data_IF_385768476804
#
_entry.id   IF_385768476804
#
_cell.length_a   1.000
_cell.length_b   1.000
_cell.length_c   1.000
_cell.angle_alpha   90.00
_cell.angle_beta   90.00
_cell.angle_gamma   90.00
#
_symmetry.space_group_name_H-M   'P 1'
#
loop_
_entity.id
_entity.type
_entity.pdbx_description
1 polymer ?
#
# COMPACT_ATOMS: atom_id res chain seq x y z
N UNK A 1 19.16 33.71 -22.75
CA UNK A 1 20.81 34.44 -22.96
C UNK A 1 20.93 34.27 -24.50
N UNK A 2 20.92 35.84 -24.57
CA UNK A 2 20.67 36.22 -26.20
C UNK A 2 22.16 36.77 -26.79
N UNK A 3 22.88 35.92 -27.81
CA UNK A 3 24.01 35.67 -28.50
C UNK A 3 23.83 36.31 -29.76
N UNK A 4 24.16 38.05 -29.84
CA UNK A 4 24.75 38.55 -31.02
C UNK A 4 25.09 38.26 -32.21
N UNK A 5 24.88 38.21 -33.58
CA UNK A 5 26.01 37.55 -34.41
C UNK A 5 25.54 38.86 -35.19
N UNK A 6 26.46 40.08 -35.43
CA UNK A 6 26.91 41.24 -35.66
C UNK A 6 27.25 40.69 -37.32
N UNK A 7 26.93 41.76 -38.79
CA UNK A 7 26.98 41.49 -39.89
C UNK A 7 28.32 42.34 -40.37
N UNK A 8 29.31 42.19 -40.97
CA UNK A 8 29.84 42.57 -41.41
C UNK A 8 29.76 43.02 -42.87
N UNK A 9 29.52 43.81 -43.20
CA UNK A 9 28.95 44.28 -45.01
C UNK A 9 30.30 45.17 -45.20
N UNK A 10 31.20 44.45 -45.98
CA UNK A 10 32.10 45.70 -46.74
C UNK A 10 31.86 46.24 -47.77
N UNK A 11 31.05 47.30 -48.02
CA UNK A 11 30.96 47.98 -48.89
C UNK A 11 32.32 48.85 -49.62
N UNK A 12 32.28 48.19 -50.55
CA UNK A 12 33.60 48.58 -51.66
C UNK A 12 32.69 49.44 -52.84
N UNK A 13 32.90 51.08 -52.42
CA UNK A 13 32.52 51.81 -53.26
C UNK A 13 33.79 52.12 -54.76
N UNK A 14 33.90 51.37 -55.37
CA UNK A 14 34.80 51.78 -56.70
C UNK A 14 34.06 52.29 -57.61
N UNK A 15 34.63 53.74 -57.62
CA UNK A 15 33.63 54.83 -58.33
C UNK A 15 34.55 54.61 -59.72
N UNK A 16 33.71 54.07 -60.79
CA UNK A 16 34.35 54.10 -62.27
C UNK A 16 33.71 54.59 -62.73
N UNK A 17 34.31 55.47 -62.98
CA UNK A 17 33.60 56.86 -64.05
C UNK A 17 33.61 55.68 -65.64
N UNK A 18 32.45 55.94 -66.34
CA UNK A 18 32.41 55.13 -67.33
C UNK A 18 32.58 56.01 -68.67
N UNK A 19 33.51 56.09 -69.72
CA UNK A 19 33.59 56.74 -70.89
C UNK A 19 32.54 56.18 -71.85
N UNK A 20 31.31 56.75 -72.05
CA UNK A 20 30.43 56.02 -73.30
C UNK A 20 31.22 56.52 -74.08
N UNK A 21 31.23 55.16 -75.37
CA UNK A 21 31.94 55.43 -76.38
C UNK A 21 29.99 54.63 -77.32
N UNK A 22 29.37 55.90 -78.28
CA UNK A 22 28.36 54.50 -79.01
C UNK A 22 28.86 54.41 -80.46
N UNK A 23 29.25 52.81 -80.29
CA UNK A 23 29.60 52.16 -81.38
C UNK A 23 28.01 51.80 -81.96
N UNK A 24 27.49 52.13 -83.30
CA UNK A 24 26.50 51.28 -83.09
C UNK A 24 26.84 49.79 -83.60
N UNK A 25 27.09 48.74 -82.84
CA UNK A 25 27.12 47.21 -83.08
C UNK A 25 25.65 46.33 -83.43
N UNK A 26 25.59 46.02 -84.85
CA UNK A 26 24.83 44.56 -84.78
C UNK A 26 25.49 43.27 -83.87
N UNK A 27 24.80 42.82 -82.97
CA UNK A 27 25.17 41.75 -82.01
C UNK A 27 25.71 40.80 -82.64
N UNK A 28 27.54 41.00 -82.36
CA UNK A 28 28.27 40.15 -82.63
C UNK A 28 27.66 38.26 -82.57
N UNK A 29 27.66 37.37 -83.50
CA UNK A 29 27.27 35.92 -83.23
C UNK A 29 27.75 35.73 -81.92
N UNK A 30 28.90 36.00 -81.53
CA UNK A 30 29.73 35.53 -80.09
C UNK A 30 29.14 36.37 -78.96
N UNK A 31 28.32 37.09 -78.72
CA UNK A 31 27.79 37.95 -77.85
C UNK A 31 26.50 37.02 -77.58
N UNK A 32 26.00 36.56 -78.82
CA UNK A 32 24.60 35.83 -78.38
C UNK A 32 24.59 34.72 -78.01
N UNK A 33 25.85 34.08 -78.15
CA UNK A 33 26.10 32.68 -77.52
C UNK A 33 26.42 32.31 -76.02
N UNK A 34 27.19 33.62 -75.73
CA UNK A 34 27.69 34.09 -74.20
C UNK A 34 26.47 34.07 -73.49
N UNK A 35 25.71 34.91 -74.25
CA UNK A 35 24.18 35.30 -73.53
C UNK A 35 23.22 33.94 -73.28
N UNK A 36 23.15 33.14 -74.39
CA UNK A 36 22.18 31.94 -73.90
C UNK A 36 23.17 31.02 -73.26
N UNK A 37 24.54 31.24 -73.27
CA UNK A 37 25.03 30.63 -71.80
C UNK A 37 24.66 31.30 -70.65
N UNK A 38 24.99 32.43 -70.27
CA UNK A 38 24.90 33.12 -69.33
C UNK A 38 23.52 32.63 -68.66
N UNK A 39 22.20 32.73 -69.46
CA UNK A 39 21.10 32.33 -69.33
C UNK A 39 20.65 31.15 -68.74
N UNK A 40 21.42 29.97 -69.26
CA UNK A 40 21.32 28.38 -68.78
C UNK A 40 22.11 28.19 -67.46
N UNK A 41 23.18 29.28 -67.45
CA UNK A 41 24.49 28.89 -66.26
C UNK A 41 22.97 29.56 -64.69
N UNK A 42 22.62 30.56 -65.37
CA UNK A 42 21.97 31.49 -64.23
C UNK A 42 20.58 30.63 -64.09
N UNK A 43 19.81 29.68 -64.94
CA UNK A 43 18.51 28.68 -64.76
C UNK A 43 18.77 27.78 -63.71
N UNK A 44 20.33 27.11 -64.31
CA UNK A 44 20.90 26.14 -63.73
C UNK A 44 21.04 26.62 -62.25
N UNK A 45 21.81 27.48 -62.16
CA UNK A 45 21.87 27.98 -60.07
C UNK A 45 20.81 28.28 -59.81
N UNK A 46 19.42 28.66 -60.37
CA UNK A 46 18.27 28.35 -59.56
C UNK A 46 17.80 27.28 -59.62
N UNK A 47 17.99 26.90 -60.30
CA UNK A 47 17.80 25.59 -60.05
C UNK A 47 18.09 24.78 -58.64
N UNK A 48 19.56 24.41 -58.38
CA UNK A 48 20.26 24.14 -57.61
C UNK A 48 19.71 24.44 -56.37
N UNK A 49 19.50 26.24 -56.45
CA UNK A 49 19.36 26.97 -54.88
C UNK A 49 18.04 26.61 -54.40
N UNK A 50 16.89 26.51 -55.29
CA UNK A 50 15.66 25.86 -55.08
C UNK A 50 15.71 24.63 -54.14
N UNK A 51 16.73 23.19 -54.89
CA UNK A 51 16.67 22.38 -54.78
C UNK A 51 17.10 21.89 -53.42
N UNK A 52 18.44 22.74 -52.65
CA UNK A 52 19.08 23.32 -51.88
C UNK A 52 17.92 23.97 -50.08
N UNK A 53 17.28 24.29 -50.89
CA UNK A 53 16.01 25.22 -49.73
C UNK A 53 14.91 24.06 -49.72
N UNK A 54 14.39 23.32 -50.41
CA UNK A 54 13.89 22.26 -50.28
C UNK A 54 14.07 21.30 -49.11
N UNK A 55 15.36 20.91 -49.37
CA UNK A 55 16.09 19.93 -48.27
C UNK A 55 16.23 20.34 -46.70
N UNK A 56 16.46 21.63 -47.04
CA UNK A 56 16.58 22.26 -45.49
C UNK A 56 15.28 22.59 -45.05
N UNK A 57 14.00 22.76 -45.87
CA UNK A 57 12.63 22.51 -44.93
C UNK A 57 12.30 21.31 -44.89
N UNK A 58 12.30 20.28 -45.26
CA UNK A 58 11.67 18.98 -45.23
C UNK A 58 12.74 18.46 -44.16
N UNK A 59 13.70 18.51 -43.95
CA UNK A 59 14.40 18.19 -42.82
C UNK A 59 13.80 19.06 -42.07
N UNK A 60 13.70 20.23 -41.36
CA UNK A 60 12.76 20.76 -40.47
C UNK A 60 11.27 21.04 -40.03
N UNK A 61 10.98 20.75 -40.69
CA UNK A 61 9.69 19.98 -40.78
C UNK A 61 9.54 18.71 -40.34
N UNK A 62 10.17 17.46 -40.09
CA UNK A 62 10.03 16.49 -39.49
C UNK A 62 11.10 16.73 -38.10
N UNK A 63 12.01 17.28 -37.97
CA UNK A 63 12.23 17.47 -36.34
C UNK A 63 10.80 18.54 -35.78
N UNK A 64 10.48 19.44 -36.45
CA UNK A 64 9.06 19.93 -35.61
C UNK A 64 8.16 19.20 -35.41
N UNK A 65 7.48 18.42 -36.15
CA UNK A 65 6.69 17.30 -36.50
C UNK A 65 7.41 16.32 -34.64
N UNK A 66 8.20 15.91 -34.95
CA UNK A 66 9.14 15.01 -33.64
C UNK A 66 9.02 16.15 -31.97
N UNK A 67 9.75 17.23 -32.54
CA UNK A 67 9.61 18.08 -31.12
C UNK A 67 7.91 17.99 -30.79
N UNK A 68 6.81 18.37 -31.08
CA UNK A 68 5.93 18.61 -31.18
C UNK A 68 5.56 17.20 -30.56
N UNK A 69 5.33 16.04 -30.90
CA UNK A 69 4.97 14.54 -30.60
C UNK A 69 5.45 14.59 -29.42
N UNK A 70 6.73 14.93 -29.15
CA UNK A 70 7.81 14.96 -28.00
C UNK A 70 6.98 15.50 -26.82
N UNK A 71 6.93 16.85 -26.70
CA UNK A 71 6.02 17.51 -26.12
C UNK A 71 4.60 17.65 -25.80
N UNK A 72 4.26 16.66 -26.75
CA UNK A 72 2.24 16.32 -26.69
C UNK A 72 2.82 15.36 -25.45
N UNK A 73 3.67 14.61 -25.82
CA UNK A 73 3.72 12.97 -24.48
C UNK A 73 4.36 13.83 -23.17
N UNK A 74 5.15 14.48 -23.17
CA UNK A 74 5.99 15.05 -22.06
C UNK A 74 4.41 15.92 -21.03
N UNK A 75 3.83 16.52 -21.84
CA UNK A 75 2.33 17.13 -21.19
C UNK A 75 1.48 16.11 -20.68
N UNK A 76 1.27 15.14 -21.48
CA UNK A 76 0.36 14.03 -21.10
C UNK A 76 0.98 12.82 -20.05
N UNK A 77 2.30 12.77 -19.55
CA UNK A 77 2.92 11.74 -18.78
C UNK A 77 2.73 13.18 -17.42
N UNK A 78 3.17 14.50 -17.41
CA UNK A 78 2.70 15.28 -16.53
C UNK A 78 1.52 15.08 -15.97
N UNK A 79 0.02 15.56 -16.61
CA UNK A 79 -1.03 15.18 -16.10
C UNK A 79 -1.02 13.77 -15.25
N UNK A 80 -0.73 12.95 -16.06
CA UNK A 80 -0.87 11.25 -15.14
C UNK A 80 0.12 11.69 -13.98
N UNK A 81 0.88 12.10 -13.80
CA UNK A 81 1.89 12.15 -12.14
C UNK A 81 1.04 13.06 -11.50
N UNK A 82 0.48 14.17 -12.11
CA UNK A 82 -0.61 14.87 -11.23
C UNK A 82 -1.74 13.97 -10.68
N UNK A 83 -2.40 12.96 -11.74
CA UNK A 83 -3.27 12.41 -10.98
C UNK A 83 -2.97 11.10 -10.27
N UNK A 84 -1.85 10.78 -10.32
CA UNK A 84 -1.85 10.14 -9.74
C UNK A 84 -0.93 10.25 -7.73
N UNK A 85 -0.64 11.51 -7.91
CA UNK A 85 0.10 12.03 -6.38
C UNK A 85 -1.31 12.53 -5.83
N UNK A 86 -2.50 13.48 -6.81
CA UNK A 86 -3.55 13.80 -6.24
C UNK A 86 -4.27 12.41 -5.33
N UNK A 87 -4.75 11.61 -6.07
CA UNK A 87 -5.31 9.93 -5.62
C UNK A 87 -4.21 9.40 -4.43
N UNK A 88 -3.19 9.16 -4.44
CA UNK A 88 -2.31 8.70 -3.52
C UNK A 88 -2.21 9.93 -1.95
N UNK A 89 -2.52 11.50 -2.28
CA UNK A 89 -2.94 11.94 -1.00
C UNK A 89 -4.29 11.98 -0.83
N UNK A 90 -5.17 11.81 -1.62
CA UNK A 90 -6.43 11.37 -0.78
C UNK A 90 -6.95 9.77 -0.13
N UNK A 91 -5.83 8.56 -0.82
CA UNK A 91 -5.95 7.81 -0.10
C UNK A 91 -5.06 7.97 1.10
N UNK A 92 -4.08 8.26 1.16
CA UNK A 92 -3.58 8.73 2.64
C UNK A 92 -4.10 9.33 3.41
N UNK A 93 -5.09 10.42 3.33
CA UNK A 93 -6.10 11.27 4.12
C UNK A 93 -7.28 9.68 4.31
N UNK A 94 -7.45 9.27 3.49
CA UNK A 94 -8.32 8.27 3.49
C UNK A 94 -7.89 7.33 4.52
N UNK A 95 -6.87 6.78 4.81
CA UNK A 95 -6.31 5.62 5.75
C UNK A 95 -6.26 6.56 7.04
N UNK A 96 -5.35 7.66 6.57
CA UNK A 96 -5.63 8.62 8.06
C UNK A 96 -6.81 8.76 8.42
N UNK A 97 -7.82 8.92 7.71
CA UNK A 97 -9.40 9.08 8.70
C UNK A 97 -9.71 7.81 9.43
N UNK A 98 -9.66 6.15 8.48
CA UNK A 98 -9.87 4.94 8.86
C UNK A 98 -9.37 4.49 9.97
N UNK A 99 -7.75 5.31 10.10
CA UNK A 99 -7.32 5.10 11.21
C UNK A 99 -7.78 6.28 12.33
N UNK A 100 -8.02 6.66 12.18
CA UNK A 100 -8.97 7.69 13.51
C UNK A 100 -10.52 7.16 13.38
N UNK A 101 -11.13 6.58 12.31
CA UNK A 101 -12.18 6.04 12.83
C UNK A 101 -11.70 4.51 13.86
N UNK A 102 -10.96 3.82 13.39
CA UNK A 102 -10.48 2.63 14.62
C UNK A 102 -10.11 3.08 15.30
N UNK A 103 -9.57 4.21 15.82
CA UNK A 103 -9.07 4.45 17.34
C UNK A 103 -10.31 4.93 17.99
N UNK A 104 -11.13 5.93 17.22
CA UNK A 104 -12.52 6.22 17.56
C UNK A 104 -13.30 5.24 17.59
N UNK A 105 -13.29 3.99 16.89
CA UNK A 105 -14.17 2.61 17.33
C UNK A 105 -14.33 2.29 18.82
N UNK A 106 -13.08 2.67 19.54
CA UNK A 106 -12.95 2.54 21.18
C UNK A 106 -13.57 3.66 21.74
N UNK A 107 -13.83 4.91 21.16
CA UNK A 107 -14.39 6.44 21.68
C UNK A 107 -15.94 6.03 21.18
N UNK A 108 -16.28 5.97 20.39
CA UNK A 108 -17.80 6.27 19.76
C UNK A 108 -18.75 4.79 20.25
N UNK A 109 -17.99 3.64 20.74
CA UNK A 109 -18.71 2.65 21.09
C UNK A 109 -19.15 3.56 22.94
N UNK A 110 -17.86 4.26 23.50
CA UNK A 110 -18.05 5.16 24.35
C UNK A 110 -18.73 5.79 24.87
N UNK A 111 -19.55 6.73 23.35
CA UNK A 111 -20.07 8.03 23.09
C UNK A 111 -21.72 7.56 23.31
N UNK A 112 -22.26 6.31 22.18
CA UNK A 112 -23.34 5.88 22.48
C UNK A 112 -23.91 4.91 23.43
N UNK A 113 -22.70 4.45 24.31
CA UNK A 113 -22.52 3.64 25.54
C UNK A 113 -22.48 5.25 26.42
N UNK A 114 -22.62 6.67 26.23
CA UNK A 114 -22.70 7.35 27.29
C UNK A 114 -24.08 7.96 27.67
N UNK A 115 -25.03 6.92 27.33
CA UNK A 115 -26.16 6.83 27.94
C UNK A 115 -25.91 5.14 28.98
N UNK A 116 -24.48 4.97 28.97
CA UNK A 116 -24.74 3.39 29.14
C UNK A 116 -23.44 3.25 29.68
N UNK A 117 -23.27 4.43 31.30
CA UNK A 117 -21.53 4.70 31.36
C UNK A 117 -20.67 3.84 32.04
N UNK A 118 -20.83 2.22 32.07
CA UNK A 118 -21.02 1.39 32.61
C UNK A 118 -20.02 0.42 32.28
N UNK A 119 -19.10 0.15 30.99
CA UNK A 119 -18.32 -0.73 31.01
C UNK A 119 -16.91 -0.67 30.45
N UNK A 120 -16.26 0.56 30.43
CA UNK A 120 -15.01 0.81 29.09
C UNK A 120 -13.68 0.62 30.46
N UNK A 121 -13.72 0.14 31.46
CA UNK A 121 -12.61 -0.01 32.58
C UNK A 121 -11.93 -1.61 32.06
N UNK A 122 -12.54 -2.39 31.36
CA UNK A 122 -12.05 -3.47 31.48
C UNK A 122 -11.19 -3.59 30.43
N UNK A 123 -10.86 -2.87 29.01
CA UNK A 123 -10.27 -3.25 27.87
C UNK A 123 -8.87 -2.53 28.38
N UNK A 124 -8.99 -1.65 28.89
CA UNK A 124 -7.55 -0.87 29.60
C UNK A 124 -6.74 -2.06 31.01
N UNK A 125 -7.77 -2.58 31.66
CA UNK A 125 -7.45 -3.74 32.49
C UNK A 125 -7.43 -5.18 31.73
N UNK A 126 -7.64 -5.42 30.47
CA UNK A 126 -7.04 -6.48 30.04
C UNK A 126 -5.60 -6.44 29.12
N UNK A 127 -5.22 -5.32 28.74
CA UNK A 127 -3.30 -5.18 28.24
C UNK A 127 -2.37 -4.85 29.53
N UNK A 128 -3.16 -4.55 30.92
CA UNK A 128 -2.33 -4.47 31.81
C UNK A 128 -2.41 -5.50 32.82
N UNK A 129 -2.87 -6.66 33.04
CA UNK A 129 -2.61 -7.82 33.41
C UNK A 129 -1.59 -8.51 33.11
N UNK A 130 0.04 -7.92 34.07
CA UNK A 130 1.07 -8.68 33.96
C UNK A 130 0.35 -9.91 34.73
N UNK A 131 0.68 -11.18 33.97
CA UNK A 131 -0.12 -12.42 34.37
C UNK A 131 1.40 -13.26 35.26
N UNK A 132 2.52 -13.03 35.25
CA UNK A 132 3.43 -13.70 35.75
C UNK A 132 3.49 -13.91 37.45
N UNK A 133 2.36 -14.46 37.18
CA UNK A 133 2.02 -14.82 39.24
C UNK A 133 1.77 -16.10 39.18
N UNK A 134 2.63 -17.48 39.08
CA UNK A 134 2.34 -18.74 39.36
C UNK A 134 2.02 -19.02 40.92
N UNK A 135 0.35 -19.08 40.74
CA UNK A 135 -0.06 -19.83 42.66
C UNK A 135 -0.70 -21.24 42.09
N UNK A 136 0.48 -22.05 42.01
CA UNK A 136 -0.31 -23.22 42.06
C UNK A 136 -0.95 -23.46 43.45
N UNK A 137 -1.90 -23.79 43.77
CA UNK A 137 -2.93 -24.52 44.73
C UNK A 137 -3.97 -25.19 44.05
N UNK A 138 -3.99 -26.20 43.64
CA UNK A 138 -5.47 -27.59 42.74
C UNK A 138 -6.09 -27.71 43.88
N UNK A 139 -7.20 -27.00 43.67
CA UNK A 139 -8.43 -27.64 44.90
C UNK A 139 -9.15 -28.80 44.32
N UNK A 140 -8.73 -29.95 45.19
CA UNK A 140 -9.58 -30.85 45.03
C UNK A 140 -11.18 -31.28 44.43
N UNK A 141 -11.62 -31.92 43.46
CA UNK A 141 -12.90 -32.71 43.25
C UNK A 141 -13.60 -32.14 42.91
N UNK A 142 -14.62 -31.26 43.67
CA UNK A 142 -15.36 -30.44 43.71
C UNK A 142 -15.93 -30.21 42.63
N UNK A 143 -15.11 -29.39 41.30
CA UNK A 143 -14.84 -28.39 40.70
C UNK A 143 -15.87 -28.10 39.73
N UNK A 144 -16.60 -28.78 39.06
CA UNK A 144 -17.40 -28.48 37.84
C UNK A 144 -18.98 -27.55 38.04
N UNK A 145 -19.30 -28.20 39.38
CA UNK A 145 -20.49 -27.58 40.12
C UNK A 145 -20.07 -26.07 40.11
N UNK A 146 -18.66 -26.09 41.06
CA UNK A 146 -18.33 -24.57 41.59
C UNK A 146 -18.21 -23.66 40.53
N UNK A 147 -17.42 -23.84 39.42
CA UNK A 147 -17.74 -23.48 38.16
C UNK A 147 -18.85 -22.71 37.82
N UNK A 148 -20.00 -23.29 37.33
CA UNK A 148 -20.79 -23.14 36.96
C UNK A 148 -21.65 -22.16 37.61
N UNK A 149 -22.27 -22.46 38.86
CA UNK A 149 -22.29 -21.58 39.83
C UNK A 149 -22.30 -20.19 40.03
N UNK A 150 -20.70 -20.35 40.27
CA UNK A 150 -19.79 -18.84 40.45
C UNK A 150 -20.12 -18.10 38.92
N UNK A 151 -20.11 -18.71 38.03
CA UNK A 151 -20.90 -17.93 36.61
C UNK A 151 -22.07 -17.21 36.82
N UNK A 152 -22.66 -18.24 37.29
CA UNK A 152 -24.68 -17.60 37.30
C UNK A 152 -24.31 -16.71 38.20
N UNK A 153 -24.07 -16.95 39.54
CA UNK A 153 -23.72 -16.02 40.48
C UNK A 153 -23.38 -14.86 39.87
N UNK A 154 -22.13 -14.21 39.17
CA UNK A 154 -21.39 -13.37 38.35
C UNK A 154 -23.16 -12.96 37.52
N UNK A 155 -23.01 -13.55 36.66
CA UNK A 155 -24.39 -13.34 35.90
C UNK A 155 -24.97 -12.87 36.30
N UNK A 156 -25.87 -13.08 37.19
CA UNK A 156 -27.24 -12.57 37.86
C UNK A 156 -26.77 -11.13 39.25
N UNK A 157 -25.93 -11.01 39.52
CA UNK A 157 -25.23 -9.99 40.30
C UNK A 157 -24.75 -8.68 38.97
N UNK A 158 -24.36 -8.81 38.07
CA UNK A 158 -23.44 -8.09 37.43
C UNK A 158 -24.60 -8.12 35.77
N UNK A 159 -25.34 -9.00 36.10
CA UNK A 159 -26.11 -8.94 34.47
C UNK A 159 -25.81 -7.98 33.02
N UNK A 160 -26.17 -7.10 32.87
CA UNK A 160 -25.41 -6.42 31.68
C UNK A 160 -24.57 -5.87 31.76
N UNK A 161 -23.88 -5.42 33.50
CA UNK A 161 -22.66 -4.63 33.49
C UNK A 161 -21.77 -5.32 34.18
N UNK A 162 -21.92 -6.69 33.32
CA UNK A 162 -20.80 -8.08 33.00
C UNK A 162 -19.20 -7.22 32.85
N UNK A 163 -18.61 -7.90 33.16
CA UNK A 163 -16.84 -7.05 33.55
C UNK A 163 -15.82 -7.89 33.17
N UNK A 164 -15.28 -7.76 32.26
CA UNK A 164 -13.57 -9.32 32.17
C UNK A 164 -13.34 -9.51 33.83
N UNK A 165 -12.79 -8.17 34.54
CA UNK A 165 -12.10 -8.12 35.76
C UNK A 165 -13.08 -9.42 36.88
N UNK A 166 -14.52 -9.39 36.38
CA UNK A 166 -14.97 -10.08 37.29
C UNK A 166 -14.72 -11.76 36.80
N UNK A 167 -14.57 -11.86 35.74
CA UNK A 167 -14.11 -13.29 35.44
C UNK A 167 -12.29 -13.75 35.77
N UNK A 168 -11.78 -12.98 36.71
CA UNK A 168 -10.41 -13.42 37.09
C UNK A 168 -10.44 -14.31 38.10
N UNK A 169 -11.74 -14.93 38.72
CA UNK A 169 -11.68 -16.38 39.27
C UNK A 169 -11.66 -17.54 38.32
N UNK A 170 -11.49 -17.03 37.56
CA UNK A 170 -11.26 -18.58 36.37
C UNK A 170 -9.76 -18.70 36.06
N UNK A 171 -8.67 -18.16 36.95
CA UNK A 171 -7.12 -18.26 37.27
C UNK A 171 -6.98 -20.07 37.86
N UNK A 172 -8.70 -20.01 38.51
CA UNK A 172 -8.14 -21.21 39.35
C UNK A 172 -8.38 -22.65 38.84
N UNK A 173 -9.27 -22.42 37.62
CA UNK A 173 -9.14 -23.97 36.85
C UNK A 173 -8.25 -24.11 36.17
N UNK A 174 -8.12 -25.87 35.53
CA UNK A 174 -7.38 -26.33 34.82
C UNK A 174 -7.88 -25.48 33.45
N UNK A 175 -6.75 -25.57 32.14
CA UNK A 175 -7.36 -25.26 31.10
C UNK A 175 -8.53 -26.23 30.61
N UNK A 176 -8.27 -27.56 30.58
CA UNK A 176 -8.71 -28.75 30.36
C UNK A 176 -10.41 -28.20 31.13
N UNK A 177 -10.06 -28.07 32.29
CA UNK A 177 -11.86 -27.78 32.69
C UNK A 177 -12.17 -27.16 32.29
N UNK A 178 -11.78 -25.46 31.81
CA UNK A 178 -12.43 -24.38 30.82
C UNK A 178 -12.81 -25.27 29.77
N UNK A 179 -12.17 -25.73 29.04
CA UNK A 179 -12.18 -26.16 27.66
C UNK A 179 -13.66 -26.76 27.33
N UNK A 180 -13.55 -27.53 28.23
CA UNK A 180 -14.70 -29.11 28.59
C UNK A 180 -16.04 -28.11 29.16
N UNK A 181 -15.84 -26.90 29.70
CA UNK A 181 -16.88 -26.63 30.26
C UNK A 181 -17.70 -25.81 29.26
N UNK A 182 -16.76 -25.28 28.17
CA UNK A 182 -17.14 -24.71 26.71
C UNK A 182 -18.28 -25.40 26.10
N UNK A 183 -17.89 -27.08 26.12
CA UNK A 183 -18.40 -27.89 25.65
C UNK A 183 -20.04 -28.58 26.26
N UNK A 184 -20.63 -27.67 27.19
CA UNK A 184 -21.72 -27.90 28.04
C UNK A 184 -22.83 -27.11 27.91
N UNK A 185 -24.16 -27.78 28.17
CA UNK A 185 -25.53 -27.08 27.99
C UNK A 185 -25.02 -25.78 28.79
N UNK A 186 -24.89 -25.60 30.20
CA UNK A 186 -24.88 -24.40 30.63
C UNK A 186 -23.75 -23.58 30.31
N UNK A 187 -22.74 -24.00 29.49
CA UNK A 187 -21.70 -22.39 29.03
C UNK A 187 -22.81 -22.21 27.91
N UNK A 188 -23.65 -23.12 26.62
CA UNK A 188 -24.50 -22.68 25.87
C UNK A 188 -26.12 -22.06 26.37
N UNK A 189 -26.27 -22.30 27.46
CA UNK A 189 -27.03 -21.38 28.42
C UNK A 189 -26.98 -19.83 28.30
N UNK A 190 -25.27 -19.65 28.49
CA UNK A 190 -25.05 -18.39 29.20
C UNK A 190 -25.41 -17.05 27.92
N UNK A 191 -25.26 -16.19 28.47
CA UNK A 191 -25.21 -14.55 27.86
C UNK A 191 -24.37 -14.03 26.70
N UNK A 192 -24.05 -13.78 25.60
CA UNK A 192 -22.86 -13.58 24.52
C UNK A 192 -21.89 -12.66 25.62
N UNK A 193 -22.13 -11.83 26.66
CA UNK A 193 -20.49 -11.42 27.11
C UNK A 193 -20.12 -12.93 27.95
N UNK A 194 -20.70 -13.47 28.75
CA UNK A 194 -19.89 -14.31 29.63
C UNK A 194 -18.92 -14.97 28.90
N UNK A 195 -20.06 -15.54 27.79
CA UNK A 195 -19.39 -16.45 26.28
C UNK A 195 -18.01 -16.07 25.96
N UNK A 196 -17.86 -15.18 25.51
CA UNK A 196 -16.60 -14.25 25.39
C UNK A 196 -15.87 -14.17 26.32
N UNK A 197 -16.23 -13.90 27.47
CA UNK A 197 -15.49 -13.63 28.72
C UNK A 197 -14.48 -14.65 29.12
N UNK A 198 -15.20 -15.89 28.69
CA UNK A 198 -14.35 -17.65 28.87
C UNK A 198 -13.59 -18.07 28.29
N UNK A 199 -14.41 -17.31 26.93
CA UNK A 199 -13.28 -17.69 25.58
C UNK A 199 -11.77 -17.06 25.71
N UNK A 200 -12.45 -15.76 26.00
CA UNK A 200 -10.82 -14.82 26.19
C UNK A 200 -10.20 -15.35 26.38
N UNK A 201 -10.15 -16.02 28.06
CA UNK A 201 -9.62 -15.80 28.99
C UNK A 201 -9.19 -17.41 28.48
N UNK A 202 -9.44 -18.64 28.33
CA UNK A 202 -9.11 -20.13 27.38
C UNK A 202 -7.85 -19.25 26.46
N UNK A 203 -8.68 -18.85 25.18
CA UNK A 203 -7.52 -18.36 24.47
C UNK A 203 -6.28 -17.16 24.74
N UNK A 204 -6.23 -16.78 25.83
CA UNK A 204 -5.36 -15.70 25.79
C UNK A 204 -4.16 -17.30 26.89
N UNK A 205 -4.53 -17.90 27.82
CA UNK A 205 -4.05 -19.18 28.26
C UNK A 205 -3.18 -19.78 27.16
N UNK A 206 -3.73 -20.43 26.06
CA UNK A 206 -3.26 -21.07 25.03
C UNK A 206 -1.99 -20.17 24.27
N UNK A 207 -2.59 -19.02 24.25
CA UNK A 207 -1.40 -17.77 23.18
C UNK A 207 -0.29 -17.75 24.59
N UNK A 208 -0.04 -18.17 25.68
CA UNK A 208 0.85 -17.68 26.74
C UNK A 208 1.69 -19.15 26.62
N UNK A 209 1.32 -20.58 25.95
CA UNK A 209 2.47 -21.54 25.56
C UNK A 209 3.46 -21.16 24.86
N UNK A 210 2.81 -20.31 24.01
CA UNK A 210 3.60 -19.67 22.55
C UNK A 210 5.17 -18.64 23.25
N UNK A 211 4.78 -18.13 24.34
CA UNK A 211 5.65 -17.04 24.60
C UNK A 211 7.00 -18.34 25.55
N UNK A 212 6.87 -19.20 25.58
CA UNK A 212 8.21 -19.63 26.55
C UNK A 212 8.88 -20.29 25.12
N UNK A 213 10.24 -20.31 25.48
CA UNK A 213 11.38 -20.91 24.58
C UNK A 213 10.72 -22.25 23.92
N UNK A 214 10.59 -23.42 25.00
CA UNK A 214 10.20 -24.48 24.67
C UNK A 214 8.56 -24.79 24.79
N UNK A 215 7.81 -24.87 23.78
CA UNK A 215 6.59 -24.85 23.66
C UNK A 215 6.21 -26.21 24.00
N UNK A 216 5.03 -26.27 25.02
CA UNK A 216 4.76 -27.36 25.84
C UNK A 216 2.80 -26.96 25.23
N UNK A 217 2.57 -27.69 24.47
CA UNK A 217 1.18 -27.75 24.32
C UNK A 217 0.01 -28.30 25.37
N UNK A 218 -0.69 -27.72 26.04
CA UNK A 218 -1.68 -28.46 26.91
C UNK A 218 -2.44 -29.02 26.00
N UNK A 219 -3.14 -28.78 25.05
CA UNK A 219 -4.01 -29.40 24.14
C UNK A 219 -3.71 -30.29 23.00
N UNK A 220 -4.36 -30.53 21.80
CA UNK A 220 -4.36 -30.73 20.75
C UNK A 220 -4.29 -29.88 19.95
N UNK A 221 -3.45 -29.53 18.82
CA UNK A 221 -3.44 -28.54 17.68
C UNK A 221 -5.09 -28.03 17.28
N UNK A 222 -5.94 -29.00 17.00
CA UNK A 222 -7.08 -28.74 16.55
C UNK A 222 -7.94 -27.80 17.35
N UNK A 223 -7.99 -27.50 18.50
CA UNK A 223 -8.20 -26.40 19.81
C UNK A 223 -7.42 -25.66 19.65
N UNK A 224 -6.03 -25.42 19.00
CA UNK A 224 -5.83 -23.95 18.41
C UNK A 224 -6.13 -23.28 17.41
N UNK A 225 -5.93 -24.21 16.93
CA UNK A 225 -6.89 -23.37 14.92
C UNK A 225 -8.01 -23.41 15.21
N UNK A 226 -9.02 -24.65 15.99
CA UNK A 226 -10.84 -23.55 16.14
C UNK A 226 -10.72 -22.28 16.99
N UNK A 227 -9.60 -21.39 17.83
CA UNK A 227 -9.77 -20.57 18.47
C UNK A 227 -8.89 -19.38 17.80
N UNK A 228 -8.49 -19.52 16.61
CA UNK A 228 -7.85 -18.92 15.93
C UNK A 228 -6.25 -18.12 16.70
N UNK A 229 -5.56 -19.42 17.15
CA UNK A 229 -4.03 -19.49 17.54
C UNK A 229 -2.95 -19.26 16.35
N UNK A 230 -3.43 -20.46 16.41
CA UNK A 230 -2.62 -21.54 14.73
C UNK A 230 -3.69 -20.76 13.32
N UNK A 231 -3.35 -21.07 12.48
CA UNK A 231 -3.54 -21.53 10.91
C UNK A 231 -4.10 -22.45 10.73
N UNK A 232 -4.75 -22.96 10.29
CA UNK A 232 -5.81 -24.20 9.76
C UNK A 232 -4.60 -25.16 8.53
N UNK A 233 -3.81 -26.22 8.84
CA UNK A 233 -3.19 -26.82 7.62
C UNK A 233 -3.71 -26.76 6.20
N UNK A 234 -3.04 -26.44 5.19
CA UNK A 234 -3.37 -26.08 4.12
C UNK A 234 -3.12 -27.78 3.15
N UNK A 235 -3.89 -28.05 2.60
CA UNK A 235 -4.19 -29.65 1.64
C UNK A 235 -3.39 -29.74 1.08
N UNK A 236 -2.84 -30.79 1.10
CA UNK A 236 -1.34 -31.79 0.87
C UNK A 236 -0.25 -31.35 1.66
N UNK A 237 -0.61 -30.87 3.03
CA UNK A 237 0.59 -30.73 3.87
C UNK A 237 0.68 -31.95 4.99
N UNK A 238 1.11 -32.59 5.86
CA UNK A 238 1.39 -33.37 6.76
C UNK A 238 1.41 -33.06 7.98
N UNK A 239 2.01 -32.07 8.18
CA UNK A 239 2.15 -31.07 9.30
C UNK A 239 2.77 -29.75 9.21
N UNK A 240 3.11 -29.39 10.37
CA UNK A 240 3.61 -27.40 10.11
C UNK A 240 5.11 -27.74 9.63
N UNK A 241 5.53 -28.84 10.10
CA UNK A 241 7.59 -28.41 9.29
C UNK A 241 7.19 -28.53 8.11
N UNK A 242 6.97 -29.18 7.41
CA UNK A 242 6.65 -29.15 6.28
C UNK A 242 6.21 -27.87 5.41
N UNK A 243 5.47 -26.80 5.85
CA UNK A 243 4.82 -25.70 5.61
C UNK A 243 6.19 -24.58 5.76
N UNK A 244 7.23 -24.68 6.34
CA UNK A 244 7.63 -23.61 6.30
C UNK A 244 8.83 -22.79 4.91
N UNK A 245 8.70 -23.55 4.54
CA UNK A 245 9.17 -23.37 2.65
C UNK A 245 7.99 -23.09 1.82
N UNK A 246 6.88 -23.06 1.98
CA UNK A 246 5.69 -22.83 0.78
C UNK A 246 5.84 -20.88 0.72
N UNK A 247 4.76 -21.04 -0.31
CA UNK A 247 4.18 -19.79 -0.70
C UNK A 247 3.16 -19.25 0.28
N UNK A 248 2.43 -20.11 0.77
CA UNK A 248 1.24 -20.54 2.34
C UNK A 248 1.65 -20.07 3.59
N UNK A 249 3.13 -19.96 4.16
CA UNK A 249 4.00 -20.36 5.26
C UNK A 249 4.66 -18.30 5.09
N UNK A 250 4.83 -17.91 3.49
CA UNK A 250 5.30 -16.47 3.45
C UNK A 250 3.99 -15.65 3.56
N UNK A 251 3.10 -16.21 3.56
CA UNK A 251 1.27 -15.13 3.28
C UNK A 251 1.07 -14.70 4.69
N UNK A 252 1.56 -15.91 5.57
CA UNK A 252 1.13 -15.17 7.17
C UNK A 252 1.86 -14.37 8.17
N UNK A 253 0.94 -13.79 8.68
CA UNK A 253 1.56 -12.86 9.42
C UNK A 253 2.91 -12.78 10.77
N UNK A 254 3.65 -12.34 11.27
CA UNK A 254 4.90 -12.04 11.86
C UNK A 254 4.55 -13.10 13.29
N UNK A 255 3.39 -12.72 14.16
CA UNK A 255 2.70 -13.64 15.02
C UNK A 255 2.61 -15.24 14.38
N UNK A 256 2.11 -15.55 13.65
CA UNK A 256 1.41 -16.48 13.03
C UNK A 256 3.01 -17.98 12.55
N UNK A 257 3.86 -16.58 12.06
CA UNK A 257 5.06 -17.31 11.46
C UNK A 257 5.56 -18.01 12.59
N UNK A 258 5.48 -16.85 13.68
CA UNK A 258 6.50 -17.13 14.92
C UNK A 258 6.26 -18.67 15.67
N UNK A 259 4.82 -18.02 15.86
CA UNK A 259 3.76 -19.65 16.69
C UNK A 259 4.13 -21.28 16.26
N UNK A 260 4.18 -20.80 14.57
CA UNK A 260 4.47 -22.59 13.27
C UNK A 260 5.81 -23.08 13.81
N UNK A 261 6.96 -22.03 13.73
CA UNK A 261 8.04 -22.93 13.98
C UNK A 261 8.65 -23.25 15.24
N UNK A 262 7.58 -23.02 16.28
CA UNK A 262 7.51 -23.52 17.20
C UNK A 262 6.80 -24.96 17.42
N UNK A 263 6.41 -25.28 16.76
CA UNK A 263 5.85 -26.58 16.54
C UNK A 263 6.45 -27.81 15.68
#
# INVERSE_FOLDING_TARGET
>A
MKKVTAAITHQNDFDIKYIKHESSEQPNPLNRLIEKHAEHLEEFSKKILSSCKNLDEKFYEKYQKKIHSQSELINSLRARIEELETDAIVKDQNIKRLRRELDYFPLLYNRYSSSLVGENQDYEDMMNLNWNGSSSHSPSSTTKHDLNSKILQINNLYGNSLRLKQFKFLKNYGINELIEYTKTTNFNSLNKKSKRYINFHIKNRLIQEFQEQNVTLSQDLDEYIKRDIIPELPIGYDNYAMCENSDWFNSLNEIQKSRIRKL
#
